data_IF_457219517356
#
_entry.id   IF_457219517356
#
_cell.length_a   1.000
_cell.length_b   1.000
_cell.length_c   1.000
_cell.angle_alpha   90.00
_cell.angle_beta   90.00
_cell.angle_gamma   90.00
#
_symmetry.space_group_name_H-M   'P 1'
#
loop_
_entity.id
_entity.type
_entity.pdbx_description
1 polymer ?
#
# COMPACT_ATOMS: atom_id res chain seq x y z
N UNK A 1 13.48 -50.62 0.94
CA UNK A 1 13.44 -50.95 2.28
C UNK A 1 12.21 -49.82 3.11
N UNK A 2 11.50 -49.92 3.73
CA UNK A 2 9.93 -49.74 4.00
C UNK A 2 10.37 -48.55 5.58
N UNK A 3 9.56 -47.44 5.06
CA UNK A 3 9.16 -46.20 5.90
C UNK A 3 10.20 -45.58 6.81
N UNK A 4 10.10 -44.21 7.35
CA UNK A 4 9.47 -43.84 8.52
C UNK A 4 8.86 -42.64 8.04
N UNK A 5 7.69 -42.18 8.18
CA UNK A 5 7.05 -40.63 8.21
C UNK A 5 6.69 -40.62 9.53
N UNK A 6 7.30 -39.06 9.59
CA UNK A 6 6.80 -38.85 11.07
C UNK A 6 5.01 -38.00 11.14
N UNK A 7 4.92 -38.59 12.24
CA UNK A 7 3.11 -38.12 12.76
C UNK A 7 3.32 -36.86 13.54
N UNK A 8 3.20 -35.90 12.79
CA UNK A 8 2.76 -34.58 14.47
C UNK A 8 1.36 -35.05 14.80
N UNK A 9 0.86 -35.60 16.11
CA UNK A 9 0.16 -35.64 17.19
C UNK A 9 -0.08 -33.71 16.95
N UNK A 10 -1.21 -33.71 16.85
CA UNK A 10 -2.31 -32.40 16.87
C UNK A 10 -2.89 -32.88 18.31
N UNK A 11 -2.46 -32.03 19.68
CA UNK A 11 -2.91 -31.68 20.71
C UNK A 11 -4.25 -30.95 20.22
N UNK A 12 -5.42 -31.28 21.16
CA UNK A 12 -6.44 -30.45 20.86
C UNK A 12 -6.16 -29.89 22.73
N UNK A 13 -5.94 -28.68 22.46
CA UNK A 13 -6.16 -28.31 24.28
C UNK A 13 -7.80 -27.14 24.15
N UNK A 14 -8.61 -27.47 24.53
CA UNK A 14 -9.95 -27.35 25.20
C UNK A 14 -8.93 -25.83 26.11
N UNK A 15 -10.10 -25.06 25.58
CA UNK A 15 -9.90 -23.67 26.44
C UNK A 15 -11.27 -23.32 26.69
N UNK A 16 -12.37 -23.22 27.87
CA UNK A 16 -13.32 -22.45 28.18
C UNK A 16 -13.40 -21.12 27.38
N UNK A 17 -14.38 -20.86 26.71
CA UNK A 17 -14.88 -18.93 25.91
C UNK A 17 -15.38 -18.99 26.84
N UNK A 18 -14.84 -17.58 27.93
CA UNK A 18 -14.92 -16.49 28.20
C UNK A 18 -15.19 -15.64 27.14
N UNK A 19 -16.26 -15.55 26.71
CA UNK A 19 -16.09 -14.31 25.61
C UNK A 19 -15.80 -13.13 25.39
N UNK A 20 -14.53 -12.39 24.93
CA UNK A 20 -13.99 -11.05 24.87
C UNK A 20 -15.11 -10.21 24.66
N UNK A 21 -14.37 -8.88 24.89
CA UNK A 21 -15.56 -7.55 24.65
C UNK A 21 -15.22 -7.58 23.09
N UNK A 22 -13.89 -7.94 22.91
CA UNK A 22 -12.96 -7.68 21.66
C UNK A 22 -13.54 -8.63 20.30
N UNK A 23 -13.91 -10.10 21.14
CA UNK A 23 -14.19 -10.99 20.54
C UNK A 23 -15.75 -10.79 19.71
N UNK A 24 -16.66 -10.28 20.69
CA UNK A 24 -17.89 -9.60 20.47
C UNK A 24 -17.69 -8.24 19.64
N UNK A 25 -16.93 -7.50 19.67
CA UNK A 25 -16.60 -6.69 18.45
C UNK A 25 -16.04 -6.83 17.07
N UNK A 26 -15.09 -8.21 17.27
CA UNK A 26 -14.45 -8.25 16.21
C UNK A 26 -15.47 -9.45 15.30
N UNK A 27 -16.26 -10.19 16.08
CA UNK A 27 -17.44 -10.85 15.38
C UNK A 27 -18.85 -9.46 14.51
N UNK A 28 -18.15 -8.80 14.58
CA UNK A 28 -19.38 -7.18 14.30
C UNK A 28 -18.09 -7.22 12.53
N UNK A 29 -17.29 -7.28 12.94
CA UNK A 29 -16.27 -6.47 11.52
C UNK A 29 -16.18 -7.84 10.21
N UNK A 30 -16.48 -8.62 10.63
CA UNK A 30 -16.58 -10.13 9.90
C UNK A 30 -18.16 -10.36 9.10
N UNK A 31 -19.12 -9.25 8.72
CA UNK A 31 -20.12 -10.17 7.88
C UNK A 31 -19.78 -9.15 7.29
N UNK A 32 -20.11 -10.10 5.20
CA UNK A 32 -20.06 -8.99 4.54
C UNK A 32 -21.82 -8.46 4.00
N UNK A 33 -22.18 -7.53 3.62
CA UNK A 33 -23.22 -6.71 3.29
C UNK A 33 -22.99 -7.70 1.96
N UNK A 34 -23.52 -8.45 1.32
CA UNK A 34 -23.17 -9.39 0.12
C UNK A 34 -24.31 -8.03 -1.04
N UNK A 35 -23.44 -7.13 -1.53
CA UNK A 35 -23.84 -6.14 -3.08
C UNK A 35 -22.58 -5.09 -3.78
N UNK A 36 -21.50 -5.24 -2.96
CA UNK A 36 -20.63 -4.16 -3.67
C UNK A 36 -19.04 -4.63 -3.58
N UNK A 37 -18.82 -5.50 -4.77
CA UNK A 37 -17.30 -5.96 -5.10
C UNK A 37 -16.56 -5.26 -5.62
N UNK A 38 -15.35 -4.83 -5.25
CA UNK A 38 -14.44 -4.51 -5.37
C UNK A 38 -13.12 -3.72 -4.55
N UNK A 39 -13.01 -3.50 -3.46
CA UNK A 39 -12.06 -2.18 -3.08
C UNK A 39 -11.49 -2.78 -1.48
N UNK A 40 -9.93 -2.63 -1.58
CA UNK A 40 -9.71 -3.30 -0.41
C UNK A 40 -10.24 -3.11 1.03
N UNK A 41 -9.99 -4.27 1.78
CA UNK A 41 -10.42 -4.38 2.88
C UNK A 41 -11.32 -3.53 3.90
N UNK A 42 -12.96 -3.33 3.65
CA UNK A 42 -13.22 -2.18 4.29
C UNK A 42 -12.92 -1.53 5.48
N UNK A 43 -12.05 -0.47 5.87
CA UNK A 43 -12.27 0.29 7.39
C UNK A 43 -13.11 -0.10 7.79
N UNK A 44 -13.55 0.84 9.15
CA UNK A 44 -14.11 0.64 9.97
C UNK A 44 -14.72 2.02 10.10
N UNK A 45 -14.28 3.21 9.67
CA UNK A 45 -14.54 4.45 8.65
C UNK A 45 -15.40 4.44 7.19
N UNK A 46 -14.89 3.80 6.29
CA UNK A 46 -15.74 3.52 5.05
C UNK A 46 -16.39 2.64 5.09
N UNK A 47 -17.01 1.62 6.27
CA UNK A 47 -18.29 0.98 6.08
C UNK A 47 -19.08 2.09 7.41
N UNK A 48 -19.00 2.80 8.27
CA UNK A 48 -19.66 3.53 8.42
C UNK A 48 -20.08 4.99 8.22
N UNK A 49 -19.72 5.10 7.01
CA UNK A 49 -19.73 6.03 5.81
C UNK A 49 -21.06 5.49 4.99
N UNK A 50 -20.79 4.35 4.55
CA UNK A 50 -21.86 3.37 3.80
C UNK A 50 -23.02 2.88 4.18
N UNK A 51 -23.03 2.82 5.55
CA UNK A 51 -23.98 2.45 6.16
C UNK A 51 -25.05 3.52 6.92
N UNK A 52 -24.24 4.81 6.80
CA UNK A 52 -24.78 6.15 7.42
C UNK A 52 -25.44 6.71 6.07
N UNK A 53 -25.14 6.20 5.09
CA UNK A 53 -25.93 6.77 4.05
C UNK A 53 -27.10 5.80 3.26
N UNK A 54 -27.00 4.11 3.56
CA UNK A 54 -28.15 3.81 3.44
C UNK A 54 -29.46 3.94 4.58
N UNK A 55 -29.16 4.01 5.64
CA UNK A 55 -29.95 5.14 6.76
C UNK A 55 -30.46 5.87 6.30
N UNK A 56 -30.29 6.92 5.49
CA UNK A 56 -31.14 7.99 5.78
C UNK A 56 -31.68 7.31 4.02
N UNK A 57 -31.03 6.65 3.33
CA UNK A 57 -32.03 5.63 1.96
C UNK A 57 -33.05 5.29 2.57
N UNK A 58 -33.13 4.20 3.61
CA UNK A 58 -34.54 3.92 4.25
C UNK A 58 -35.03 4.47 5.33
N UNK A 59 -34.93 5.49 5.71
CA UNK A 59 -35.47 6.96 6.59
C UNK A 59 -36.39 7.63 5.34
N UNK A 60 -35.79 8.11 4.20
CA UNK A 60 -36.33 8.62 3.03
C UNK A 60 -37.35 8.05 2.44
N UNK A 61 -37.42 6.40 2.17
CA UNK A 61 -38.39 5.98 1.77
C UNK A 61 -39.94 5.60 3.17
N UNK A 62 -38.95 5.63 4.23
CA UNK A 62 -40.36 5.52 4.87
C UNK A 62 -41.27 6.71 5.06
N UNK A 63 -40.45 8.15 4.80
CA UNK A 63 -40.99 9.22 5.11
C UNK A 63 -42.17 9.23 3.84
N UNK A 64 -41.56 9.04 2.18
CA UNK A 64 -42.68 9.04 1.66
C UNK A 64 -43.95 8.04 1.90
N UNK A 65 -43.80 6.94 2.76
CA UNK A 65 -44.88 5.86 2.88
C UNK A 65 -45.86 6.43 3.73
N UNK A 66 -45.35 7.78 4.90
CA UNK A 66 -46.34 8.43 5.77
C UNK A 66 -47.00 9.89 5.05
N UNK A 67 -48.06 9.64 4.91
CA UNK A 67 -48.61 10.42 4.73
C UNK A 67 -48.85 12.20 6.16
N UNK A 68 -48.35 13.33 5.72
CA UNK A 68 -48.35 13.75 6.48
C UNK A 68 -48.94 14.47 7.44
N UNK A 69 -49.14 13.81 8.75
CA UNK A 69 -50.24 13.47 10.00
C UNK A 69 -49.49 13.31 11.25
N UNK A 70 -48.43 14.21 11.24
CA UNK A 70 -47.22 14.51 12.64
C UNK A 70 -47.45 16.14 12.28
N UNK A 71 -47.84 17.03 13.53
CA UNK A 71 -47.62 18.19 13.46
C UNK A 71 -46.13 18.44 13.81
N UNK A 72 -45.66 19.62 12.70
CA UNK A 72 -44.19 19.98 13.05
C UNK A 72 -44.17 20.63 14.62
N UNK A 73 -43.58 19.46 15.36
CA UNK A 73 -43.76 20.32 16.76
C UNK A 73 -42.20 21.15 16.23
N UNK A 74 -41.66 22.38 17.09
CA UNK A 74 -40.78 22.67 17.04
C UNK A 74 -39.45 22.52 17.53
N UNK A 75 -38.64 21.76 16.74
CA UNK A 75 -36.90 22.11 16.86
C UNK A 75 -36.38 22.10 18.27
N UNK A 76 -36.32 21.05 18.81
CA UNK A 76 -35.43 21.60 19.98
C UNK A 76 -33.68 21.47 19.55
N UNK A 77 -33.30 22.78 19.29
CA UNK A 77 -32.12 23.56 18.43
C UNK A 77 -31.02 23.02 19.35
N UNK A 78 -31.24 22.13 20.74
CA UNK A 78 -30.41 21.39 21.72
C UNK A 78 -31.38 20.25 22.43
N UNK A 79 -31.50 19.19 21.87
CA UNK A 79 -32.47 17.90 22.68
C UNK A 79 -31.80 16.90 21.98
N UNK A 80 -32.35 15.41 22.35
CA UNK A 80 -32.28 14.07 21.80
C UNK A 80 -33.39 14.10 20.77
N UNK A 81 -32.98 13.66 19.11
CA UNK A 81 -34.25 13.02 18.51
C UNK A 81 -35.26 12.25 19.32
N UNK A 82 -35.88 13.07 18.50
CA UNK A 82 -37.71 12.78 18.96
C UNK A 82 -37.84 12.02 17.80
N UNK A 83 -37.91 12.21 16.43
CA UNK A 83 -38.31 11.64 14.92
C UNK A 83 -37.38 11.32 14.10
N UNK A 84 -37.94 10.50 13.48
CA UNK A 84 -37.04 9.59 12.42
C UNK A 84 -36.42 11.21 11.65
N UNK A 85 -37.29 11.98 11.05
CA UNK A 85 -36.83 12.92 10.30
C UNK A 85 -35.55 13.85 11.12
N UNK A 86 -35.74 14.02 12.58
CA UNK A 86 -34.27 14.79 12.98
C UNK A 86 -33.15 13.40 12.98
N UNK A 87 -33.24 12.24 12.84
CA UNK A 87 -32.26 11.36 13.02
C UNK A 87 -31.97 11.18 11.32
N UNK A 88 -32.15 11.78 10.40
CA UNK A 88 -32.33 11.98 9.01
C UNK A 88 -31.60 13.41 8.92
N UNK A 89 -31.81 14.47 9.77
CA UNK A 89 -30.80 15.54 9.55
C UNK A 89 -29.86 15.28 9.85
N UNK A 90 -29.99 15.23 11.47
CA UNK A 90 -28.15 14.58 12.49
C UNK A 90 -27.64 13.82 11.62
N UNK A 91 -27.74 12.99 10.80
CA UNK A 91 -26.75 11.89 10.07
C UNK A 91 -26.53 12.77 8.89
N UNK A 92 -27.28 13.30 7.95
CA UNK A 92 -26.80 14.15 6.87
C UNK A 92 -25.83 15.35 7.03
N UNK A 93 -26.10 16.29 8.55
CA UNK A 93 -25.23 16.96 9.27
C UNK A 93 -23.60 16.75 9.14
N UNK A 94 -23.97 15.21 9.63
CA UNK A 94 -22.59 14.32 9.94
C UNK A 94 -22.01 14.34 8.60
N UNK A 95 -22.53 13.48 7.69
CA UNK A 95 -22.22 13.29 6.68
C UNK A 95 -21.40 14.44 5.79
N UNK A 96 -22.21 15.20 6.20
CA UNK A 96 -21.90 16.80 5.23
C UNK A 96 -20.93 17.24 5.71
N UNK A 97 -20.55 17.35 6.60
CA UNK A 97 -19.36 17.80 7.80
C UNK A 97 -17.97 17.00 7.11
N UNK A 98 -18.08 15.67 7.44
CA UNK A 98 -17.19 14.68 6.69
C UNK A 98 -16.77 15.35 5.49
N UNK A 99 -17.54 14.72 4.41
CA UNK A 99 -17.50 15.57 3.15
C UNK A 99 -16.75 16.33 2.73
N UNK A 100 -17.42 17.52 3.79
CA UNK A 100 -16.72 19.20 3.41
C UNK A 100 -15.58 19.33 3.87
N UNK A 101 -15.19 18.17 5.12
CA UNK A 101 -13.58 18.38 5.24
C UNK A 101 -12.69 17.52 4.80
N UNK A 102 -13.05 17.10 3.24
CA UNK A 102 -11.82 15.96 2.95
C UNK A 102 -11.18 17.18 2.26
N UNK A 103 -9.56 16.85 1.85
CA UNK A 103 -9.09 17.96 2.22
C UNK A 103 -8.46 17.43 -0.38
N UNK A 104 -9.22 18.37 -0.74
CA UNK A 104 -8.93 18.62 -2.25
C UNK A 104 -7.25 18.46 -2.57
N UNK A 105 -6.71 18.69 -2.58
CA UNK A 105 -5.05 19.01 -2.74
C UNK A 105 -4.49 17.33 -2.34
N UNK A 106 -5.18 16.77 -1.95
CA UNK A 106 -4.67 15.21 -1.27
C UNK A 106 -4.67 14.65 -2.25
N UNK A 107 -3.79 14.05 -3.24
CA UNK A 107 -3.52 12.49 -4.28
C UNK A 107 -4.67 11.68 -4.54
N UNK A 108 -5.49 11.06 -3.54
CA UNK A 108 -6.10 10.17 -3.50
C UNK A 108 -7.74 10.59 -3.58
N UNK A 109 -7.93 11.88 -2.99
CA UNK A 109 -9.37 12.52 -3.19
C UNK A 109 -8.90 13.74 -4.23
N UNK A 110 -7.85 13.87 -5.29
CA UNK A 110 -8.01 15.05 -6.67
C UNK A 110 -9.21 14.40 -7.48
N UNK A 111 -9.03 12.75 -7.55
CA UNK A 111 -9.62 12.13 -8.76
C UNK A 111 -11.18 12.42 -8.94
N UNK A 112 -11.74 12.24 -7.20
CA UNK A 112 -13.01 12.49 -7.04
C UNK A 112 -13.40 14.05 -6.82
N UNK A 113 -12.57 14.77 -7.15
CA UNK A 113 -12.70 16.58 -6.74
C UNK A 113 -14.36 16.99 -6.80
N UNK A 114 -14.97 16.48 -8.32
CA UNK A 114 -16.21 17.46 -8.93
C UNK A 114 -17.23 16.64 -8.17
N UNK A 115 -17.09 14.75 -7.28
CA UNK A 115 -18.20 14.47 -6.58
C UNK A 115 -18.46 15.23 -5.30
N UNK A 116 -16.63 15.80 -4.73
CA UNK A 116 -16.87 16.63 -3.03
C UNK A 116 -17.13 17.93 -3.14
N UNK A 117 -17.03 18.44 -4.52
CA UNK A 117 -17.47 19.75 -4.52
C UNK A 117 -19.41 20.12 -4.72
N UNK A 118 -19.46 19.21 -5.20
CA UNK A 118 -21.03 18.60 -5.41
C UNK A 118 -21.91 18.78 -4.15
N UNK A 119 -21.51 17.51 -3.60
CA UNK A 119 -21.62 17.49 -2.06
C UNK A 119 -21.27 17.52 -0.86
N UNK A 120 -20.28 18.94 -1.08
CA UNK A 120 -19.80 19.74 -0.34
C UNK A 120 -20.20 20.73 0.69
N UNK A 121 -22.17 21.30 -0.46
CA UNK A 121 -23.02 21.97 -0.57
C UNK A 121 -24.31 21.52 0.33
N UNK A 122 -24.49 22.61 1.44
CA UNK A 122 -25.28 21.78 2.18
C UNK A 122 -26.55 21.46 1.50
N UNK A 123 -27.04 22.51 0.64
CA UNK A 123 -28.46 21.97 -0.70
C UNK A 123 -28.56 20.64 -1.13
N UNK A 124 -27.04 19.92 -0.95
CA UNK A 124 -27.43 18.69 -2.42
C UNK A 124 -27.89 17.32 -0.74
N UNK A 125 -27.51 17.63 0.41
CA UNK A 125 -28.16 17.08 1.53
C UNK A 125 -30.32 17.01 1.73
N UNK A 126 -30.30 18.18 1.16
CA UNK A 126 -31.56 18.58 1.81
C UNK A 126 -32.68 17.18 0.80
N UNK A 127 -32.47 17.10 -0.35
CA UNK A 127 -33.17 15.24 -1.14
C UNK A 127 -31.70 14.70 -1.61
N UNK A 128 -31.96 13.84 -1.67
CA UNK A 128 -30.95 12.61 -1.87
C UNK A 128 -31.36 11.68 -2.68
N UNK A 129 -31.18 11.61 -4.12
CA UNK A 129 -31.78 10.82 -5.19
C UNK A 129 -31.27 9.33 -5.04
N UNK A 130 -31.60 7.88 -5.30
CA UNK A 130 -31.14 6.64 -5.24
C UNK A 130 -29.59 6.73 -5.73
N UNK A 131 -29.75 7.70 -7.07
CA UNK A 131 -28.63 7.79 -7.66
C UNK A 131 -27.25 8.81 -7.18
N UNK A 132 -27.69 9.36 -6.35
CA UNK A 132 -26.70 10.47 -5.16
C UNK A 132 -26.21 9.38 -3.97
N UNK A 133 -27.36 8.78 -4.01
CA UNK A 133 -26.47 7.43 -2.42
C UNK A 133 -25.06 6.91 -3.07
N UNK A 134 -25.40 5.97 -4.47
CA UNK A 134 -24.92 5.16 -4.95
C UNK A 134 -23.45 5.80 -5.45
N UNK A 135 -23.70 6.93 -6.30
CA UNK A 135 -22.44 7.89 -6.45
C UNK A 135 -21.42 8.15 -5.06
N UNK A 136 -22.20 8.66 -4.02
CA UNK A 136 -21.31 8.68 -2.78
C UNK A 136 -20.65 7.53 -2.28
N UNK A 137 -21.65 6.35 -2.55
CA UNK A 137 -20.84 5.24 -1.37
C UNK A 137 -19.73 4.74 -2.63
N UNK A 138 -19.98 5.01 -3.78
CA UNK A 138 -18.85 4.17 -4.60
C UNK A 138 -17.45 5.36 -4.18
N UNK A 139 -17.59 6.54 -4.74
CA UNK A 139 -16.90 7.56 -5.08
C UNK A 139 -16.10 7.96 -3.94
N UNK A 140 -16.72 8.28 -2.56
CA UNK A 140 -16.67 9.30 -1.63
C UNK A 140 -16.11 8.49 -0.34
N UNK A 141 -17.21 6.95 0.12
CA UNK A 141 -16.78 6.30 0.89
C UNK A 141 -15.09 5.69 0.93
N UNK A 142 -14.69 5.71 2.06
CA UNK A 142 -13.37 5.82 2.47
C UNK A 142 -12.08 6.40 1.89
N UNK A 143 -12.52 7.72 1.62
CA UNK A 143 -11.41 8.67 1.04
C UNK A 143 -11.24 9.38 2.70
N UNK A 144 -9.51 9.84 2.78
CA UNK A 144 -9.47 10.81 4.00
C UNK A 144 -9.94 11.77 4.31
N UNK A 145 -10.60 12.32 5.07
CA UNK A 145 -11.26 13.55 6.01
C UNK A 145 -10.15 13.66 6.54
N UNK A 146 -9.97 15.35 7.05
CA UNK A 146 -9.18 16.10 7.93
C UNK A 146 -10.25 16.19 9.31
N UNK A 147 -10.35 14.95 9.74
CA UNK A 147 -11.32 15.32 11.30
C UNK A 147 -10.16 14.46 12.32
N UNK A 148 -10.66 14.83 13.68
CA UNK A 148 -10.04 14.41 14.79
C UNK A 148 -10.19 12.88 14.66
N UNK A 149 -8.84 12.16 14.73
CA UNK A 149 -9.08 10.89 15.20
C UNK A 149 -9.58 10.24 16.28
N UNK A 150 -11.03 9.75 15.78
CA UNK A 150 -11.69 9.26 16.99
C UNK A 150 -10.93 7.51 17.73
N UNK A 151 -11.72 7.35 18.71
CA UNK A 151 -11.33 5.81 19.17
C UNK A 151 -11.95 5.11 18.41
N UNK A 152 -11.04 4.17 17.67
CA UNK A 152 -11.51 2.83 17.28
C UNK A 152 -13.18 1.92 17.49
N UNK A 153 -12.96 1.82 18.60
CA UNK A 153 -13.76 1.28 19.53
C UNK A 153 -15.47 2.14 19.51
N UNK A 154 -15.21 3.31 19.77
CA UNK A 154 -16.24 4.31 19.21
C UNK A 154 -16.79 3.82 17.93
N UNK A 155 -16.30 4.16 16.92
CA UNK A 155 -16.19 3.49 15.32
C UNK A 155 -17.03 2.29 15.14
N UNK A 156 -16.54 1.18 16.05
CA UNK A 156 -17.36 -0.39 16.10
C UNK A 156 -18.72 0.19 16.55
N UNK A 157 -18.61 0.33 17.43
CA UNK A 157 -20.17 0.74 18.29
C UNK A 157 -20.87 1.70 17.21
N UNK A 158 -20.58 2.68 17.11
CA UNK A 158 -21.41 3.54 16.27
C UNK A 158 -21.73 2.23 14.81
N UNK A 159 -21.02 1.48 14.28
CA UNK A 159 -21.36 0.74 12.91
C UNK A 159 -22.35 -0.27 13.72
N UNK A 160 -22.09 -0.62 14.74
CA UNK A 160 -23.09 -1.73 15.51
C UNK A 160 -24.25 -1.03 15.39
N UNK A 161 -24.75 0.04 16.24
CA UNK A 161 -26.27 0.61 16.37
C UNK A 161 -26.67 1.21 15.29
N UNK A 162 -25.76 2.03 14.27
CA UNK A 162 -26.19 2.09 12.97
C UNK A 162 -26.77 0.88 12.17
N UNK A 163 -26.44 -0.23 12.24
CA UNK A 163 -26.63 -1.42 11.79
C UNK A 163 -28.08 -2.07 12.52
N UNK A 164 -28.08 -1.86 13.34
CA UNK A 164 -28.72 -2.34 14.47
C UNK A 164 -30.59 -1.49 14.19
N UNK A 165 -30.42 -0.05 13.73
CA UNK A 165 -31.40 0.92 13.20
C UNK A 165 -31.36 0.18 11.72
N UNK A 166 -30.74 -0.55 10.76
CA UNK A 166 -30.95 -0.37 9.86
C UNK A 166 -32.24 -2.30 10.07
N UNK A 167 -31.38 -2.84 10.64
CA UNK A 167 -32.33 -4.41 11.07
C UNK A 167 -33.81 -4.14 11.36
N UNK A 168 -33.80 -2.73 11.93
CA UNK A 168 -35.33 -2.71 12.64
C UNK A 168 -35.89 -1.66 11.99
N UNK A 169 -35.46 -1.05 10.62
CA UNK A 169 -35.95 -0.64 9.44
C UNK A 169 -36.68 -1.78 8.74
N UNK A 170 -35.69 -2.72 8.34
CA UNK A 170 -35.72 -3.46 6.96
C UNK A 170 -36.43 -4.76 7.52
N UNK A 171 -36.68 -4.62 9.06
CA UNK A 171 -36.85 -5.76 9.92
C UNK A 171 -36.28 -7.26 9.66
N UNK A 172 -35.13 -7.26 9.77
CA UNK A 172 -34.09 -8.23 9.80
C UNK A 172 -34.42 -8.91 10.62
N UNK A 173 -33.75 -10.41 10.32
CA UNK A 173 -33.45 -11.52 11.55
C UNK A 173 -32.24 -10.54 12.38
N UNK A 174 -31.11 -10.39 12.11
CA UNK A 174 -29.92 -10.33 12.56
C UNK A 174 -29.82 -9.28 13.90
N UNK A 175 -31.45 -8.41 13.99
CA UNK A 175 -31.76 -7.48 14.74
C UNK A 175 -32.44 -8.29 16.27
N UNK A 176 -32.47 -9.21 16.81
CA UNK A 176 -31.94 -10.27 17.80
C UNK A 176 -30.73 -10.00 18.45
N UNK A 177 -29.33 -11.08 17.20
CA UNK A 177 -28.20 -10.67 17.45
C UNK A 177 -27.51 -9.59 17.92
N UNK A 178 -28.33 -8.19 17.17
CA UNK A 178 -27.30 -7.11 17.47
C UNK A 178 -28.14 -6.39 18.62
N UNK A 179 -29.13 -6.75 19.13
CA UNK A 179 -29.40 -6.49 20.50
C UNK A 179 -28.55 -6.96 21.61
N UNK A 180 -28.43 -8.02 21.60
CA UNK A 180 -27.75 -9.08 22.66
C UNK A 180 -26.85 -8.76 22.69
N UNK A 181 -25.84 -8.15 21.59
CA UNK A 181 -24.62 -7.85 21.33
C UNK A 181 -24.30 -5.93 22.58
N UNK A 182 -25.35 -5.23 21.87
CA UNK A 182 -26.08 -4.27 22.79
C UNK A 182 -26.09 -4.36 24.14
N UNK A 183 -26.84 -5.24 24.73
CA UNK A 183 -27.08 -5.73 26.03
C UNK A 183 -25.62 -6.08 26.72
N UNK A 184 -25.10 -6.82 26.02
CA UNK A 184 -23.65 -7.50 26.57
C UNK A 184 -22.49 -6.28 26.97
N UNK A 185 -22.56 -5.12 25.90
CA UNK A 185 -21.77 -3.87 26.14
C UNK A 185 -22.10 -2.95 27.36
N UNK A 186 -23.54 -3.26 27.36
CA UNK A 186 -24.31 -2.16 28.56
C UNK A 186 -23.56 -3.16 30.43
N UNK A 187 -24.06 -4.42 30.18
CA UNK A 187 -23.45 -5.23 30.87
C UNK A 187 -22.09 -4.32 31.71
N UNK A 188 -20.66 -5.18 30.31
CA UNK A 188 -19.42 -4.28 31.16
C UNK A 188 -19.87 -2.82 31.26
N UNK A 189 -20.44 -2.04 30.59
CA UNK A 189 -20.53 -0.67 31.20
C UNK A 189 -20.57 -0.33 32.88
N UNK A 190 -21.87 -1.14 32.93
CA UNK A 190 -22.34 -1.21 34.30
C UNK A 190 -21.16 -1.87 35.38
N UNK A 191 -20.19 -2.84 35.03
CA UNK A 191 -19.43 -3.16 35.63
C UNK A 191 -18.47 -1.53 36.35
N UNK A 192 -18.33 -0.79 35.19
CA UNK A 192 -17.84 0.12 35.82
C UNK A 192 -18.38 2.11 36.32
N UNK A 193 -19.11 1.18 36.92
CA UNK A 193 -19.86 2.13 37.29
C UNK A 193 -19.45 3.37 38.63
N UNK A 194 -18.09 2.99 39.05
CA UNK A 194 -17.44 3.44 40.21
C UNK A 194 -16.98 4.75 39.17
N UNK A 195 -16.93 5.21 37.53
CA UNK A 195 -16.45 5.89 36.79
C UNK A 195 -18.01 7.29 36.95
N UNK A 196 -17.77 8.32 37.23
CA UNK A 196 -19.25 9.07 37.27
C UNK A 196 -19.40 9.63 36.08
N UNK A 197 -18.93 9.26 35.00
CA UNK A 197 -19.59 9.50 33.59
C UNK A 197 -20.55 8.67 33.17
N UNK A 198 -19.95 7.44 33.70
CA UNK A 198 -21.19 6.20 33.11
C UNK A 198 -22.06 5.97 34.58
N UNK A 199 -21.93 6.58 35.85
CA UNK A 199 -23.08 6.71 36.87
C UNK A 199 -24.17 7.67 36.39
N UNK A 200 -23.61 8.64 35.20
CA UNK A 200 -25.04 9.95 34.96
C UNK A 200 -25.72 8.80 33.71
N UNK A 201 -25.57 7.93 33.36
CA UNK A 201 -26.16 7.32 32.35
C UNK A 201 -26.78 6.00 33.28
N UNK A 202 -26.43 5.75 34.18
CA UNK A 202 -26.63 4.38 34.68
C UNK A 202 -28.43 3.88 34.30
N UNK A 203 -29.20 4.62 34.10
CA UNK A 203 -30.36 4.75 34.09
C UNK A 203 -30.63 3.54 32.88
N UNK A 204 -30.13 4.72 31.79
CA UNK A 204 -29.82 4.31 30.25
C UNK A 204 -29.21 3.07 30.36
N UNK A 205 -28.58 2.48 31.07
CA UNK A 205 -28.00 1.28 30.95
C UNK A 205 -28.46 0.02 31.41
N UNK A 206 -29.35 0.39 32.71
CA UNK A 206 -30.22 -0.71 33.03
C UNK A 206 -31.37 -0.83 32.33
N UNK A 207 -31.95 0.36 31.53
CA UNK A 207 -33.25 0.03 30.92
C UNK A 207 -33.33 -0.87 29.56
N UNK A 208 -31.27 -0.52 28.93
CA UNK A 208 -31.29 -1.45 27.74
C UNK A 208 -31.39 -3.06 28.05
N UNK A 209 -30.92 -2.89 29.40
CA UNK A 209 -30.53 -4.58 29.93
C UNK A 209 -32.00 -5.35 29.66
N UNK A 210 -33.04 -4.64 30.31
CA UNK A 210 -34.28 -5.50 30.34
C UNK A 210 -35.00 -5.58 28.97
N UNK A 211 -36.05 -6.46 29.08
CA UNK A 211 -36.56 -6.81 27.80
C UNK A 211 -37.55 -6.27 27.01
N UNK A 212 -38.46 -5.63 28.26
CA UNK A 212 -39.42 -4.31 27.93
C UNK A 212 -39.00 -3.52 26.88
N UNK A 213 -37.97 -2.57 27.45
CA UNK A 213 -37.40 -1.62 26.42
C UNK A 213 -37.21 -1.97 25.15
N UNK A 214 -36.91 -3.23 24.71
CA UNK A 214 -36.92 -3.34 23.58
C UNK A 214 -38.45 -3.81 22.81
N UNK A 215 -39.33 -3.93 23.10
CA UNK A 215 -40.65 -4.30 22.59
C UNK A 215 -41.23 -3.06 21.81
N UNK A 216 -41.19 -1.91 21.73
CA UNK A 216 -41.18 -1.03 20.96
C UNK A 216 -40.21 0.27 20.54
N UNK A 217 -39.28 0.11 20.54
CA UNK A 217 -37.75 0.62 20.30
C UNK A 217 -38.06 1.17 18.98
N UNK A 218 -37.67 2.54 19.18
CA UNK A 218 -37.89 3.37 17.54
C UNK A 218 -36.40 3.46 17.43
N UNK A 219 -36.00 4.08 16.13
CA UNK A 219 -34.85 4.58 15.24
C UNK A 219 -34.63 5.55 16.40
N UNK A 220 -35.29 6.67 16.61
CA UNK A 220 -34.92 7.59 17.22
C UNK A 220 -34.49 7.79 18.89
N UNK A 221 -34.86 6.62 19.48
CA UNK A 221 -34.32 5.70 20.68
C UNK A 221 -32.95 5.20 20.39
N UNK A 222 -32.89 4.66 19.83
CA UNK A 222 -31.36 3.80 19.38
C UNK A 222 -30.23 4.96 19.09
N UNK A 223 -30.56 6.00 18.63
CA UNK A 223 -29.75 7.08 18.49
C UNK A 223 -29.25 7.58 19.22
N UNK A 224 -30.46 7.78 20.09
CA UNK A 224 -29.91 8.84 21.79
C UNK A 224 -29.17 7.66 22.25
N UNK A 225 -29.17 6.18 21.83
CA UNK A 225 -28.65 5.28 22.95
C UNK A 225 -26.72 5.18 22.40
N UNK A 226 -26.57 5.12 20.80
CA UNK A 226 -25.55 5.83 20.25
C UNK A 226 -24.79 7.02 20.38
N UNK A 227 -25.44 8.04 20.69
CA UNK A 227 -24.63 9.50 21.52
C UNK A 227 -24.41 9.51 22.88
N UNK A 228 -25.31 8.72 23.42
CA UNK A 228 -25.16 9.12 25.47
C UNK A 228 -24.25 7.83 25.59
N UNK A 229 -23.80 6.51 24.84
CA UNK A 229 -23.00 5.40 25.19
C UNK A 229 -21.85 5.64 24.68
N UNK A 230 -21.48 6.42 23.41
CA UNK A 230 -20.20 6.21 22.10
C UNK A 230 -18.91 6.79 23.02
N UNK A 231 -19.40 7.56 23.94
CA UNK A 231 -17.90 8.41 24.49
C UNK A 231 -17.77 7.51 26.28
N UNK A 232 -19.23 6.80 26.41
CA UNK A 232 -18.59 5.32 27.50
C UNK A 232 -17.78 4.29 26.95
N UNK A 233 -17.94 4.16 25.86
CA UNK A 233 -17.43 2.64 25.05
C UNK A 233 -15.70 2.58 25.45
N UNK A 234 -15.27 3.80 25.08
CA UNK A 234 -13.88 3.86 25.25
C UNK A 234 -13.00 3.51 26.86
N UNK A 235 -14.03 3.33 28.11
CA UNK A 235 -13.67 3.03 29.35
C UNK A 235 -14.08 1.74 29.52
N UNK A 236 -14.43 0.75 28.38
CA UNK A 236 -14.36 -0.58 28.66
C UNK A 236 -12.59 -1.28 28.69
N UNK A 237 -11.75 -1.53 29.57
CA UNK A 237 -10.62 -1.36 29.32
C UNK A 237 -10.69 -2.87 28.59
N UNK A 238 -9.21 -3.32 28.05
CA UNK A 238 -8.90 -3.71 26.60
C UNK A 238 -8.14 -4.97 27.84
N UNK A 239 -9.18 -6.08 27.77
CA UNK A 239 -8.64 -6.98 28.30
C UNK A 239 -7.26 -7.62 27.73
N UNK A 240 -6.48 -7.78 28.47
CA UNK A 240 -5.27 -7.89 27.83
C UNK A 240 -5.33 -8.40 26.57
N UNK A 241 -4.64 -7.54 25.84
CA UNK A 241 -4.28 -7.86 24.25
C UNK A 241 -3.27 -8.78 24.15
N UNK A 242 -3.41 -9.99 23.73
CA UNK A 242 -2.23 -11.27 23.93
C UNK A 242 -1.26 -10.47 22.47
N UNK A 243 -0.35 -10.05 23.02
CA UNK A 243 0.61 -9.06 21.79
C UNK A 243 0.93 -10.70 20.67
N UNK A 244 0.27 -10.00 19.21
CA UNK A 244 0.34 -10.89 17.98
C UNK A 244 1.65 -9.97 17.71
N UNK A 245 2.36 -10.98 17.84
CA UNK A 245 4.38 -10.67 17.39
C UNK A 245 3.88 -11.41 16.17
N UNK A 246 3.62 -10.27 14.91
CA UNK A 246 3.97 -10.75 13.68
C UNK A 246 5.45 -10.80 13.30
N UNK A 247 5.84 -12.42 13.64
CA UNK A 247 7.60 -12.26 13.21
C UNK A 247 7.15 -12.84 11.85
N UNK A 248 7.27 -11.50 10.47
CA UNK A 248 7.59 -11.93 9.07
C UNK A 248 8.94 -12.02 9.20
N UNK A 249 9.54 -13.55 8.96
CA UNK A 249 10.69 -13.45 8.50
C UNK A 249 10.62 -13.15 7.10
N UNK A 250 11.64 -12.18 6.67
CA UNK A 250 12.07 -11.92 5.11
C UNK A 250 12.27 -13.55 4.51
N UNK A 251 11.33 -14.04 3.72
CA UNK A 251 11.62 -15.39 2.86
C UNK A 251 12.21 -14.39 1.93
N UNK A 252 13.79 -14.50 1.59
CA UNK A 252 14.17 -14.26 0.33
C UNK A 252 13.82 -15.04 -0.79
N UNK A 253 12.98 -14.25 -1.77
CA UNK A 253 12.91 -15.22 -3.12
C UNK A 253 14.02 -15.51 -3.84
N UNK A 254 13.95 -16.32 -4.86
CA UNK A 254 15.15 -16.98 -5.60
C UNK A 254 15.54 -15.38 -6.52
N UNK A 255 16.30 -14.92 -6.14
CA UNK A 255 16.95 -14.06 -6.85
C UNK A 255 16.70 -14.51 -8.69
N UNK A 256 16.13 -13.73 -9.06
CA UNK A 256 15.76 -13.22 -11.05
C UNK A 256 16.70 -12.05 -10.97
N UNK A 257 17.76 -12.51 -12.08
CA UNK A 257 18.69 -12.01 -12.36
C UNK A 257 18.04 -11.18 -13.61
N UNK A 258 17.67 -10.26 -13.89
CA UNK A 258 17.00 -9.38 -14.50
C UNK A 258 18.37 -8.51 -15.73
N UNK A 259 19.12 -8.99 -16.49
CA UNK A 259 20.01 -7.92 -17.25
C UNK A 259 19.33 -7.39 -17.88
N UNK A 260 19.37 -5.76 -17.11
CA UNK A 260 19.14 -4.67 -17.20
C UNK A 260 19.44 -4.33 -18.89
N UNK A 261 18.41 -4.47 -19.93
CA UNK A 261 18.59 -3.57 -21.27
C UNK A 261 19.34 -2.37 -21.37
N UNK A 262 20.19 -2.42 -21.67
CA UNK A 262 20.84 -0.62 -21.75
C UNK A 262 22.16 -0.51 -20.62
N UNK A 263 22.01 -1.09 -19.62
CA UNK A 263 23.68 -0.61 -18.79
C UNK A 263 24.26 -1.63 -19.36
N UNK A 264 24.70 -1.54 -20.62
CA UNK A 264 25.27 -2.21 -21.59
C UNK A 264 26.93 -2.86 -20.96
N UNK A 265 26.87 -4.35 -21.54
CA UNK A 265 28.25 -4.66 -21.67
C UNK A 265 29.72 -3.89 -22.57
N UNK A 266 29.22 -3.18 -22.98
CA UNK A 266 29.97 -1.63 -23.47
C UNK A 266 30.74 -0.64 -22.49
N UNK A 267 30.31 -0.60 -20.86
CA UNK A 267 30.65 -0.01 -20.09
C UNK A 267 32.18 -0.77 -19.49
N UNK A 268 32.21 -2.19 -19.60
CA UNK A 268 33.03 -2.64 -19.37
C UNK A 268 34.05 -2.80 -19.81
N UNK A 269 33.80 -3.12 -21.26
CA UNK A 269 34.93 -2.93 -22.21
C UNK A 269 35.49 -1.64 -22.65
N UNK A 270 35.09 -0.77 -22.55
CA UNK A 270 35.93 0.68 -22.24
C UNK A 270 36.58 0.98 -21.42
N UNK A 271 36.55 0.22 -19.90
CA UNK A 271 37.13 0.66 -18.66
C UNK A 271 37.90 -0.30 -18.98
N UNK A 272 38.21 -1.57 -19.52
CA UNK A 272 38.98 -2.26 -19.56
C UNK A 272 40.23 -1.73 -20.73
N UNK A 273 39.54 -1.15 -21.70
CA UNK A 273 40.83 -0.66 -22.60
C UNK A 273 41.44 0.39 -21.99
N UNK A 274 41.17 1.51 -21.15
CA UNK A 274 41.58 2.66 -20.21
C UNK A 274 42.78 1.40 -19.26
N UNK A 275 42.13 0.24 -18.65
CA UNK A 275 42.77 -0.03 -17.47
C UNK A 275 43.85 -0.63 -18.48
N UNK A 276 44.39 -1.34 -19.52
CA UNK A 276 44.74 -2.08 -20.56
C UNK A 276 45.94 -1.58 -20.83
N UNK A 277 45.52 0.23 -21.45
CA UNK A 277 46.70 1.49 -21.97
C UNK A 277 47.52 1.50 -21.11
N UNK A 278 47.04 1.80 -19.60
CA UNK A 278 47.58 2.18 -18.61
C UNK A 278 48.60 0.88 -18.04
N UNK A 279 48.23 -0.42 -18.22
CA UNK A 279 49.18 -1.24 -17.72
C UNK A 279 50.19 -1.54 -18.71
N UNK A 280 50.19 -1.30 -19.66
CA UNK A 280 50.73 -1.69 -20.89
C UNK A 280 51.90 -0.32 -20.49
N UNK A 281 51.51 0.61 -20.71
CA UNK A 281 52.37 1.96 -20.75
C UNK A 281 53.26 1.89 -19.27
N UNK A 282 52.72 1.41 -18.09
CA UNK A 282 53.65 1.14 -17.08
C UNK A 282 54.71 -0.04 -17.32
N UNK A 283 54.59 -0.79 -18.29
CA UNK A 283 55.44 -1.61 -18.69
C UNK A 283 56.14 -1.64 -19.64
N UNK A 284 56.67 -0.32 -20.38
CA UNK A 284 56.99 -0.67 -21.37
C UNK A 284 58.98 -1.33 -21.35
N UNK A 285 58.92 -1.58 -20.13
CA UNK A 285 60.59 -1.88 -20.36
C UNK A 285 60.83 -3.72 -20.36
N UNK A 286 59.15 -4.07 -20.58
CA UNK A 286 58.98 -5.35 -20.90
C UNK A 286 59.55 -5.81 -22.72
N UNK A 287 60.38 -6.82 -22.69
CA UNK A 287 60.92 -7.31 -23.73
C UNK A 287 59.66 -7.31 -24.99
N UNK A 288 59.00 -7.77 -24.79
CA UNK A 288 58.15 -8.07 -26.17
C UNK A 288 56.64 -6.91 -26.03
N UNK A 289 56.66 -6.05 -25.14
CA UNK A 289 56.37 -4.45 -25.86
C UNK A 289 57.35 -3.25 -26.30
N UNK A 290 58.58 -4.37 -26.12
CA UNK A 290 59.94 -3.16 -27.03
C UNK A 290 59.62 -3.65 -28.22
N UNK A 291 59.72 -5.01 -28.66
CA UNK A 291 59.52 -5.85 -29.52
C UNK A 291 58.09 -4.83 -30.64
N UNK A 292 57.05 -4.60 -29.95
CA UNK A 292 56.21 -4.44 -30.50
C UNK A 292 56.28 -3.05 -30.74
N UNK A 293 56.88 -1.86 -30.27
CA UNK A 293 56.93 -0.76 -30.65
C UNK A 293 57.81 -0.46 -30.80
N UNK A 294 59.44 -1.47 -31.81
CA UNK A 294 60.44 -1.29 -32.35
C UNK A 294 60.24 -2.16 -33.83
N UNK A 295 58.50 -2.16 -34.08
CA UNK A 295 58.56 -3.14 -35.51
C UNK A 295 59.06 -4.31 -35.41
N UNK A 296 59.52 -5.42 -34.50
CA UNK A 296 60.01 -6.34 -34.43
C UNK A 296 59.14 -7.72 -34.51
N UNK A 297 59.25 -8.29 -35.76
CA UNK A 297 58.58 -9.43 -35.50
C UNK A 297 58.30 -10.18 -34.19
N UNK A 298 56.72 -10.58 -33.58
CA UNK A 298 56.52 -11.43 -32.85
C UNK A 298 56.65 -13.00 -32.83
N UNK A 299 57.17 -13.63 -31.63
CA UNK A 299 56.95 -15.30 -31.75
C UNK A 299 56.28 -15.56 -31.19
N UNK A 300 55.67 -16.98 -31.20
CA UNK A 300 54.80 -17.32 -30.69
C UNK A 300 54.83 -17.11 -28.97
N UNK A 301 55.66 -17.25 -28.59
CA UNK A 301 55.43 -17.21 -27.34
C UNK A 301 55.82 -15.89 -26.63
N UNK A 302 56.02 -14.76 -27.14
CA UNK A 302 55.97 -13.61 -27.34
C UNK A 302 54.10 -13.51 -26.76
N UNK A 303 53.28 -13.62 -27.71
CA UNK A 303 52.23 -14.00 -27.81
C UNK A 303 51.06 -13.98 -26.78
N UNK A 304 51.96 -15.41 -26.07
CA UNK A 304 51.24 -16.11 -24.76
C UNK A 304 51.94 -15.63 -23.50
N UNK A 305 52.81 -14.84 -23.40
CA UNK A 305 53.36 -13.68 -22.72
C UNK A 305 52.91 -12.35 -22.52
N UNK A 306 52.51 -12.20 -23.31
CA UNK A 306 51.48 -10.68 -23.64
C UNK A 306 49.68 -11.16 -22.59
N UNK A 307 49.56 -12.32 -23.47
CA UNK A 307 48.29 -12.88 -22.86
C UNK A 307 48.60 -12.90 -21.32
N UNK A 308 49.17 -14.27 -20.94
CA UNK A 308 49.10 -13.77 -19.64
C UNK A 308 49.34 -12.70 -18.77
N UNK A 309 50.55 -11.49 -18.77
CA UNK A 309 50.65 -10.31 -18.80
C UNK A 309 49.17 -9.51 -18.11
N UNK A 310 48.06 -9.60 -19.28
CA UNK A 310 47.24 -9.17 -19.53
C UNK A 310 45.89 -9.49 -17.95
N UNK A 311 46.47 -10.90 -18.46
CA UNK A 311 45.04 -11.92 -17.30
C UNK A 311 45.80 -11.68 -15.92
N UNK A 312 47.32 -11.87 -15.68
CA UNK A 312 47.94 -12.03 -14.27
C UNK A 312 47.46 -10.36 -13.91
N UNK A 313 47.40 -9.43 -14.55
CA UNK A 313 47.15 -7.93 -14.23
C UNK A 313 45.90 -7.74 -13.55
N UNK A 314 44.71 -8.48 -13.55
CA UNK A 314 43.14 -8.15 -13.32
C UNK A 314 42.71 -7.17 -14.24
N UNK A 315 43.63 -6.56 -15.35
CA UNK A 315 43.03 -5.72 -15.91
C UNK A 315 41.51 -6.04 -16.65
N UNK A 316 41.12 -7.01 -17.25
CA UNK A 316 39.65 -7.33 -17.31
C UNK A 316 39.94 -8.93 -17.23
N UNK A 317 38.35 -9.56 -17.81
CA UNK A 317 38.41 -10.91 -17.91
C UNK A 317 39.05 -11.77 -19.07
N UNK A 318 38.86 -13.01 -18.62
CA UNK A 318 39.52 -13.70 -20.09
C UNK A 318 38.63 -13.32 -21.60
N UNK A 319 37.05 -13.35 -21.49
CA UNK A 319 36.45 -12.37 -22.18
C UNK A 319 36.74 -11.52 -23.36
N UNK A 320 37.29 -10.49 -22.19
CA UNK A 320 37.55 -9.30 -22.45
C UNK A 320 38.78 -9.39 -23.64
N UNK A 321 39.47 -10.04 -23.30
CA UNK A 321 40.92 -10.34 -23.59
C UNK A 321 40.61 -10.94 -25.20
N UNK A 322 39.82 -11.97 -24.90
CA UNK A 322 39.15 -13.16 -26.66
C UNK A 322 38.31 -11.71 -27.38
N UNK A 323 37.66 -10.48 -26.60
CA UNK A 323 36.76 -9.85 -27.39
C UNK A 323 38.13 -9.00 -28.12
N UNK A 324 38.98 -8.77 -27.61
CA UNK A 324 39.99 -7.55 -28.20
C UNK A 324 40.67 -8.28 -29.27
N UNK A 325 40.94 -9.29 -29.05
CA UNK A 325 41.39 -10.17 -30.18
C UNK A 325 40.94 -10.42 -31.53
N UNK A 326 39.52 -10.27 -31.66
CA UNK A 326 38.53 -10.37 -32.44
C UNK A 326 38.34 -9.59 -33.25
N UNK A 327 38.52 -7.88 -32.50
CA UNK A 327 37.75 -7.02 -33.01
C UNK A 327 39.18 -6.62 -33.62
N UNK A 328 40.52 -6.57 -33.02
CA UNK A 328 41.74 -5.83 -34.14
C UNK A 328 42.51 -6.87 -34.61
N UNK A 329 41.80 -8.22 -35.13
CA UNK A 329 42.76 -8.49 -35.73
C UNK A 329 43.80 -9.35 -35.40
N UNK A 330 44.28 -9.70 -34.34
CA UNK A 330 45.03 -10.41 -33.65
C UNK A 330 45.36 -9.36 -32.14
N UNK A 331 45.94 -9.74 -30.73
CA UNK A 331 46.23 -9.27 -29.87
C UNK A 331 47.79 -7.74 -29.98
N UNK A 332 48.32 -8.54 -30.98
CA UNK A 332 49.64 -7.66 -31.25
C UNK A 332 49.17 -6.49 -31.79
N UNK A 333 48.08 -6.31 -32.37
CA UNK A 333 47.77 -5.04 -33.22
C UNK A 333 46.82 -3.98 -32.17
N UNK A 334 46.13 -4.96 -31.67
CA UNK A 334 45.65 -4.41 -30.04
C UNK A 334 46.35 -3.56 -29.49
N UNK A 335 47.71 -4.41 -28.94
CA UNK A 335 48.49 -3.36 -27.94
C UNK A 335 49.26 -2.34 -28.76
N UNK A 336 49.87 -2.97 -30.10
CA UNK A 336 50.07 -1.47 -30.99
C UNK A 336 49.63 -0.13 -31.02
N UNK A 337 48.02 -0.30 -30.92
CA UNK A 337 47.26 0.70 -31.35
C UNK A 337 47.08 1.58 -29.90
N UNK A 338 47.06 0.83 -28.76
CA UNK A 338 47.08 1.56 -27.48
C UNK A 338 48.60 2.41 -27.16
N UNK A 339 49.20 1.57 -27.44
CA UNK A 339 50.91 1.36 -26.79
C UNK A 339 51.85 2.87 -27.99
N UNK A 340 51.48 2.34 -29.12
CA UNK A 340 52.19 3.11 -30.06
C UNK A 340 53.49 3.21 -30.90
N UNK A 341 53.50 3.10 -31.82
CA UNK A 341 55.22 2.65 -32.40
C UNK A 341 56.19 3.90 -32.39
N UNK A 342 57.15 3.07 -31.52
CA UNK A 342 58.30 4.23 -32.06
C UNK A 342 58.63 4.75 -32.75
N UNK A 343 59.24 6.17 -33.46
CA UNK A 343 59.15 7.13 -34.40
C UNK A 343 60.52 6.92 -35.24
N UNK A 344 61.81 6.33 -35.09
CA UNK A 344 62.49 5.66 -35.71
C UNK A 344 62.03 4.24 -36.71
N UNK A 345 61.54 3.41 -35.50
CA UNK A 345 60.75 2.44 -36.45
C UNK A 345 59.57 2.71 -37.45
N UNK A 346 58.86 3.94 -36.69
CA UNK A 346 57.80 4.35 -38.00
C UNK A 346 58.22 4.68 -39.40
N UNK A 347 59.34 5.73 -38.97
CA UNK A 347 60.21 6.12 -40.32
C UNK A 347 60.52 4.93 -40.96
N UNK A 348 61.00 4.26 -41.05
CA UNK A 348 61.72 2.85 -41.19
C UNK A 348 60.74 1.90 -42.14
N UNK A 349 59.76 2.16 -41.28
CA UNK A 349 58.77 1.36 -42.35
C UNK A 349 57.70 1.50 -43.11
N UNK A 350 57.92 3.23 -43.05
CA UNK A 350 57.73 4.25 -44.03
C UNK A 350 58.37 4.35 -45.57
N UNK A 351 60.03 4.29 -44.97
CA UNK A 351 60.86 4.42 -45.44
C UNK A 351 61.16 2.63 -46.60
N UNK A 352 60.78 1.85 -46.26
CA UNK A 352 61.14 0.64 -46.77
C UNK A 352 59.34 0.40 -47.42
N UNK A 353 57.88 1.03 -47.63
CA UNK A 353 57.01 0.95 -47.76
C UNK A 353 57.38 2.16 -49.18
N UNK A 354 57.88 3.65 -49.10
CA UNK A 354 57.63 4.43 -50.25
C UNK A 354 59.12 3.18 -51.13
N UNK A 355 59.97 2.69 -50.88
CA UNK A 355 61.29 2.04 -51.87
C UNK A 355 60.86 1.32 -52.89
N UNK A 356 60.44 1.81 -53.68
CA UNK A 356 60.29 1.29 -55.11
C UNK A 356 58.75 1.66 -55.77
N UNK A 357 58.29 2.40 -54.55
CA UNK A 357 56.98 3.58 -55.20
C UNK A 357 57.07 4.75 -55.44
N UNK A 358 56.67 5.49 -56.63
CA UNK A 358 56.74 6.53 -57.33
C UNK A 358 55.69 7.56 -56.78
N UNK A 359 55.47 7.58 -55.45
CA UNK A 359 54.19 8.41 -54.93
C UNK A 359 54.45 9.68 -54.73
N UNK A 360 53.13 10.81 -55.07
CA UNK A 360 53.11 11.39 -55.24
C UNK A 360 53.04 12.49 -53.47
N UNK A 361 52.99 13.75 -53.53
CA UNK A 361 53.15 14.62 -51.90
C UNK A 361 51.98 14.40 -51.63
N UNK A 362 50.66 14.15 -52.00
CA UNK A 362 49.39 14.44 -51.45
C UNK A 362 48.93 12.82 -50.90
N UNK A 363 50.04 11.57 -51.73
CA UNK A 363 49.59 10.50 -51.68
C UNK A 363 50.52 10.51 -50.37
N UNK A 364 51.73 10.53 -49.80
CA UNK A 364 52.90 10.39 -48.97
C UNK A 364 52.14 11.17 -47.45
N UNK A 365 51.01 11.59 -47.46
CA UNK A 365 50.59 12.79 -46.16
C UNK A 365 49.27 12.19 -45.58
N UNK A 366 48.81 11.04 -46.89
CA UNK A 366 47.52 9.85 -46.25
C UNK A 366 47.75 8.62 -45.88
N UNK A 367 48.76 8.36 -45.93
CA UNK A 367 49.30 7.08 -45.78
C UNK A 367 50.40 7.38 -44.53
#
# INVERSE_FOLDING_TARGET
MKMRGVVAKRRVIDYGVKCSFETLLERCSYEPHAAWRGHAAATPASGLFTTRLELIGELDKHHEGESPRSVAESRPVFGDPVTEADVRLTIGEILHKEVAAMNLDNFVVRPHRRVIEKYAKPSAWVALTPEALTELATEVSGLPAELDPEAEEAKRFDLLLLNLQLAQLRSEPAFARLRDQVKAIARLLEEKSTIPMVRQQMVLIQDLQTDEWWQDVTVPMLEVVRRRLRDLVKLIEKQQRKPIYTDFEDEMGPETGFALRGLGEGAGFAKFRDKAQAFLRAHQDHVTIQNLRTNKALTASDLSELERMLAESGVGAVEDIERAKSESRGLGLFVRSMVGMDREAAKQALAGFLAGKTLGANQIVAA
#
